data_IF_853460840973
#
_entry.id   IF_853460840973
#
_cell.length_a   1.000
_cell.length_b   1.000
_cell.length_c   1.000
_cell.angle_alpha   90.00
_cell.angle_beta   90.00
_cell.angle_gamma   90.00
#
_symmetry.space_group_name_H-M   'P 1'
#
loop_
_entity.id
_entity.type
_entity.pdbx_description
1 polymer ?
#
# COMPACT_ATOMS: atom_id res chain seq x y z
N UNK A 1 -36.12 14.86 9.77
CA UNK A 1 -33.78 14.73 9.91
C UNK A 1 -34.36 13.47 10.71
N UNK A 2 -33.66 12.45 10.48
CA UNK A 2 -33.11 11.45 11.44
C UNK A 2 -32.08 11.68 12.22
N UNK A 3 -32.62 11.41 13.24
CA UNK A 3 -31.71 11.78 14.80
C UNK A 3 -29.95 11.29 14.64
N UNK A 4 -29.90 10.79 14.13
CA UNK A 4 -28.18 11.01 13.66
C UNK A 4 -27.69 12.36 13.36
N UNK A 5 -28.73 13.43 12.36
CA UNK A 5 -28.01 14.50 11.84
C UNK A 5 -27.88 15.48 12.93
N UNK A 6 -28.57 15.47 14.04
CA UNK A 6 -28.82 16.44 14.94
C UNK A 6 -27.26 16.23 16.09
N UNK A 7 -26.60 14.86 15.80
CA UNK A 7 -25.92 14.55 16.79
C UNK A 7 -24.44 14.92 16.56
N UNK A 8 -24.28 15.19 15.35
CA UNK A 8 -23.19 15.90 14.75
C UNK A 8 -22.94 16.86 14.28
N UNK A 9 -21.68 17.88 14.69
CA UNK A 9 -21.66 18.99 14.21
C UNK A 9 -21.64 19.19 12.65
N UNK A 10 -22.32 20.70 12.03
CA UNK A 10 -22.55 21.06 10.69
C UNK A 10 -21.06 20.63 9.93
N UNK A 11 -20.10 20.80 10.65
CA UNK A 11 -18.76 20.69 9.98
C UNK A 11 -18.49 19.53 10.09
N UNK A 12 -18.27 18.70 10.70
CA UNK A 12 -18.00 17.64 10.57
C UNK A 12 -18.96 16.61 9.41
N UNK A 13 -19.97 16.55 9.98
CA UNK A 13 -21.14 16.66 8.98
C UNK A 13 -20.29 16.17 7.46
N UNK A 14 -20.52 17.71 7.18
CA UNK A 14 -20.16 18.03 5.56
C UNK A 14 -18.60 17.93 5.71
N UNK A 15 -18.07 17.74 6.02
CA UNK A 15 -16.09 17.10 5.44
C UNK A 15 -16.61 15.67 5.33
N UNK A 16 -17.29 14.73 6.70
CA UNK A 16 -17.76 13.18 5.95
C UNK A 16 -18.47 12.85 4.90
N UNK A 17 -19.80 13.84 4.31
CA UNK A 17 -20.68 13.89 3.29
C UNK A 17 -19.33 14.20 1.97
N UNK A 18 -18.57 14.95 2.35
CA UNK A 18 -17.69 15.35 0.69
C UNK A 18 -16.96 14.59 0.82
N UNK A 19 -16.13 14.03 1.77
CA UNK A 19 -15.45 12.50 1.66
C UNK A 19 -15.52 11.31 1.02
N UNK A 20 -16.68 11.05 1.12
CA UNK A 20 -17.31 9.58 1.73
C UNK A 20 -18.44 9.42 0.95
N UNK A 21 -19.47 10.06 0.61
CA UNK A 21 -20.36 9.96 0.04
C UNK A 21 -20.74 9.89 -0.87
N UNK A 22 -21.55 9.31 -1.94
CA UNK A 22 -22.04 9.11 -3.20
C UNK A 22 -22.52 10.33 -3.57
N UNK A 23 -21.69 11.36 -3.61
CA UNK A 23 -22.65 12.46 -4.21
C UNK A 23 -22.95 12.42 -5.89
N UNK A 24 -24.26 12.76 -5.83
CA UNK A 24 -24.77 13.31 -7.33
C UNK A 24 -24.50 14.05 -7.81
N UNK A 25 -23.95 14.03 -9.28
CA UNK A 25 -24.05 15.19 -10.10
C UNK A 25 -24.40 16.41 -9.76
N UNK A 26 -25.65 16.44 -9.50
CA UNK A 26 -26.91 17.63 -9.48
C UNK A 26 -26.34 18.09 -7.52
N UNK A 27 -26.07 17.39 -6.94
CA UNK A 27 -26.11 17.97 -5.16
C UNK A 27 -24.74 18.48 -5.57
N UNK A 28 -23.41 18.12 -6.77
CA UNK A 28 -22.43 18.90 -6.18
C UNK A 28 -22.35 19.66 -7.33
N UNK A 29 -22.99 20.24 -8.31
CA UNK A 29 -23.36 21.37 -8.53
C UNK A 29 -23.90 22.33 -8.31
N UNK A 30 -24.99 21.88 -7.64
CA UNK A 30 -26.11 23.19 -6.99
C UNK A 30 -25.50 23.59 -5.54
N UNK A 31 -24.70 22.71 -5.11
CA UNK A 31 -24.33 23.58 -3.98
C UNK A 31 -22.42 23.33 -3.53
N UNK A 32 -21.63 24.20 -4.83
CA UNK A 32 -20.57 24.50 -5.02
C UNK A 32 -19.97 25.08 -4.06
N UNK A 33 -20.56 25.73 -3.60
CA UNK A 33 -20.31 27.04 -2.57
C UNK A 33 -20.05 26.49 -0.64
N UNK A 34 -20.90 25.18 -0.66
CA UNK A 34 -20.50 24.27 -0.14
C UNK A 34 -19.50 23.06 0.49
N UNK A 35 -19.03 23.23 -0.82
CA UNK A 35 -18.07 22.29 -0.97
C UNK A 35 -17.01 22.31 -1.50
N UNK A 36 -15.13 22.07 -0.91
CA UNK A 36 -14.75 23.00 -1.07
C UNK A 36 -13.76 21.85 -2.63
N UNK A 37 -13.41 22.32 -3.71
CA UNK A 37 -13.07 21.23 -5.00
C UNK A 37 -11.64 20.43 -4.74
N UNK A 38 -10.82 21.16 -3.86
CA UNK A 38 -9.58 20.35 -3.55
C UNK A 38 -9.74 19.27 -2.55
N UNK A 39 -10.72 19.55 -1.53
CA UNK A 39 -11.70 18.10 -0.96
C UNK A 39 -12.32 17.25 -1.28
N UNK A 40 -13.54 17.65 -2.37
CA UNK A 40 -14.30 16.81 -2.82
C UNK A 40 -13.93 15.69 -4.09
N UNK A 41 -12.93 16.45 -4.73
CA UNK A 41 -12.05 15.44 -5.32
C UNK A 41 -11.38 14.10 -5.05
N UNK A 42 -11.12 13.62 -3.87
CA UNK A 42 -10.31 12.78 -2.91
C UNK A 42 -11.72 11.56 -2.86
N UNK A 43 -12.43 12.48 -2.96
CA UNK A 43 -14.18 11.16 -3.28
C UNK A 43 -14.07 10.36 -4.36
N UNK A 44 -13.72 8.80 -3.35
CA UNK A 44 -14.07 7.59 -4.43
C UNK A 44 -15.29 7.74 -5.01
N UNK A 45 -16.19 7.84 -4.50
CA UNK A 45 -17.53 7.58 -5.28
C UNK A 45 -18.39 8.67 -6.00
N UNK A 46 -17.33 9.51 -6.60
CA UNK A 46 -17.72 10.65 -7.10
C UNK A 46 -17.26 10.40 -8.67
N UNK A 47 -17.66 9.60 -9.92
CA UNK A 47 -17.35 10.27 -11.04
C UNK A 47 -17.32 11.33 -11.57
N UNK A 48 -15.73 11.88 -11.92
CA UNK A 48 -16.24 13.36 -12.35
C UNK A 48 -15.97 13.27 -14.01
N UNK A 49 -17.20 14.48 -14.35
CA UNK A 49 -17.37 14.54 -15.86
C UNK A 49 -17.13 16.38 -15.88
N UNK A 50 -16.93 16.70 -17.25
CA UNK A 50 -16.86 18.07 -17.34
C UNK A 50 -17.73 19.28 -16.69
N UNK A 51 -19.35 19.08 -16.49
CA UNK A 51 -19.79 20.07 -16.07
C UNK A 51 -19.27 20.28 -14.18
N UNK A 52 -19.08 19.02 -13.84
CA UNK A 52 -18.83 19.04 -12.49
C UNK A 52 -16.92 19.80 -12.24
N UNK A 53 -16.31 19.28 -13.29
CA UNK A 53 -14.87 20.13 -13.35
C UNK A 53 -15.33 21.75 -13.54
N UNK A 54 -16.06 21.92 -14.39
CA UNK A 54 -16.70 23.49 -14.76
C UNK A 54 -16.62 24.16 -13.20
N UNK A 55 -17.90 23.62 -12.48
CA UNK A 55 -18.61 24.03 -11.67
C UNK A 55 -17.74 24.74 -10.27
N UNK A 56 -16.72 23.83 -10.67
CA UNK A 56 -15.41 24.17 -9.56
C UNK A 56 -14.07 24.61 -10.22
N UNK A 57 -14.34 24.81 -11.37
CA UNK A 57 -12.86 25.28 -12.29
C UNK A 57 -12.01 26.54 -11.98
N UNK A 58 -12.28 27.71 -11.01
CA UNK A 58 -11.35 28.34 -10.59
C UNK A 58 -10.56 28.13 -8.87
N UNK A 59 -11.85 26.44 -8.61
CA UNK A 59 -11.08 26.15 -7.25
C UNK A 59 -11.13 25.05 -6.46
N UNK A 60 -11.22 24.02 -8.25
CA UNK A 60 -10.29 22.85 -8.59
C UNK A 60 -8.79 22.34 -8.23
N UNK A 61 -8.14 21.92 -7.65
CA UNK A 61 -6.53 21.12 -7.52
C UNK A 61 -6.14 20.56 -8.91
N UNK A 62 -6.00 21.48 -9.67
CA UNK A 62 -5.68 20.66 -11.55
C UNK A 62 -4.61 19.76 -10.90
N UNK A 63 -3.52 19.48 -10.01
CA UNK A 63 -2.53 18.48 -9.84
C UNK A 63 -2.97 17.43 -9.50
N UNK A 64 -3.93 17.30 -7.95
CA UNK A 64 -4.98 16.73 -7.74
C UNK A 64 -5.89 15.93 -8.78
N UNK A 65 -6.63 16.70 -9.04
CA UNK A 65 -6.88 16.20 -10.82
C UNK A 65 -6.44 15.29 -11.83
N UNK A 66 -5.43 15.68 -12.44
CA UNK A 66 -4.42 15.33 -13.04
C UNK A 66 -3.73 14.20 -12.79
N UNK A 67 -3.72 13.60 -11.20
CA UNK A 67 -3.31 12.53 -10.82
C UNK A 67 -4.38 11.62 -10.28
N UNK A 68 -5.60 11.89 -10.49
CA UNK A 68 -6.94 11.04 -9.85
C UNK A 68 -7.48 10.56 -11.25
N UNK A 69 -7.14 8.74 -10.87
CA UNK A 69 -7.84 7.78 -12.12
C UNK A 69 -9.55 7.84 -12.27
N UNK A 70 -10.07 8.34 -10.89
CA UNK A 70 -11.70 7.95 -11.11
C UNK A 70 -12.32 9.03 -11.64
N UNK A 71 -11.71 9.22 -13.19
CA UNK A 71 -12.43 10.96 -13.76
C UNK A 71 -12.58 9.96 -14.86
N UNK A 72 -13.50 10.26 -15.78
CA UNK A 72 -13.66 9.48 -17.46
C UNK A 72 -12.62 10.61 -17.79
N UNK A 73 -11.81 10.03 -18.06
CA UNK A 73 -10.45 10.52 -19.03
C UNK A 73 -11.26 10.95 -20.45
N UNK A 74 -11.91 10.99 -21.15
CA UNK A 74 -12.28 10.99 -22.52
C UNK A 74 -11.22 12.21 -23.14
N UNK A 75 -11.36 12.05 -24.23
CA UNK A 75 -10.34 12.66 -25.17
C UNK A 75 -10.98 14.64 -24.88
N UNK A 76 -12.15 14.55 -25.10
CA UNK A 76 -12.96 15.53 -25.08
C UNK A 76 -12.30 16.53 -23.93
N UNK A 77 -12.39 16.02 -22.95
CA UNK A 77 -11.87 16.14 -21.59
C UNK A 77 -10.48 16.62 -21.72
N UNK A 78 -9.70 15.65 -21.82
CA UNK A 78 -8.33 16.10 -21.32
C UNK A 78 -8.30 17.28 -23.15
N UNK A 79 -8.35 17.32 -24.29
CA UNK A 79 -8.38 18.23 -25.12
C UNK A 79 -8.61 19.53 -24.45
N UNK A 80 -10.15 19.51 -23.78
CA UNK A 80 -10.43 21.15 -23.07
C UNK A 80 -9.90 21.79 -22.33
N UNK A 81 -8.86 20.69 -21.23
CA UNK A 81 -8.56 21.29 -19.90
C UNK A 81 -7.16 20.76 -20.56
N UNK A 82 -6.61 20.66 -21.45
CA UNK A 82 -4.99 20.45 -21.64
C UNK A 82 -3.65 21.70 -21.15
N UNK A 83 -4.35 22.79 -20.96
CA UNK A 83 -2.96 24.17 -20.80
C UNK A 83 -3.68 24.47 -19.15
N UNK A 84 -4.48 23.60 -18.72
CA UNK A 84 -4.78 23.07 -16.89
C UNK A 84 -4.01 22.56 -16.45
N UNK A 85 -4.14 21.20 -17.27
CA UNK A 85 -3.81 20.17 -16.72
C UNK A 85 -2.45 19.98 -16.31
N UNK A 86 -1.95 19.23 -15.24
CA UNK A 86 -0.19 18.71 -15.32
C UNK A 86 0.16 17.55 -15.51
N UNK A 87 0.91 17.92 -16.87
CA UNK A 87 0.94 16.39 -17.89
C UNK A 87 2.09 15.29 -16.91
N UNK A 88 3.14 16.11 -16.06
CA UNK A 88 3.81 15.00 -15.37
C UNK A 88 2.71 14.13 -14.36
N UNK A 89 1.72 14.27 -14.07
CA UNK A 89 0.63 13.88 -12.89
C UNK A 89 0.03 13.02 -14.07
N UNK A 90 -0.69 13.70 -15.26
CA UNK A 90 -1.49 12.59 -16.28
C UNK A 90 -1.16 11.59 -16.69
N UNK A 91 0.55 12.01 -16.90
CA UNK A 91 1.08 11.00 -17.76
C UNK A 91 1.45 9.46 -16.78
N UNK A 92 1.40 9.78 -15.59
CA UNK A 92 1.37 8.39 -14.60
C UNK A 92 0.01 7.79 -14.45
N UNK A 93 -0.83 8.84 -14.87
CA UNK A 93 -2.48 8.25 -14.49
C UNK A 93 -3.00 6.99 -15.32
N UNK A 94 -3.08 6.03 -14.84
CA UNK A 94 -3.27 4.77 -15.25
C UNK A 94 -5.12 4.75 -16.45
N UNK A 95 -5.75 6.36 -15.48
CA UNK A 95 -7.52 6.18 -15.95
C UNK A 95 -7.42 6.61 -17.57
N UNK A 96 -6.05 7.26 -17.78
CA UNK A 96 -6.11 7.46 -19.37
C UNK A 96 -6.57 6.75 -20.07
N UNK A 97 -6.89 6.83 -21.97
CA UNK A 97 -7.08 5.89 -22.42
C UNK A 97 -6.04 5.81 -23.32
N UNK A 98 -5.08 5.36 -22.66
CA UNK A 98 -3.38 5.26 -23.24
C UNK A 98 -3.58 4.43 -24.55
N UNK A 99 -3.21 5.00 -26.14
CA UNK A 99 -3.21 4.62 -27.01
C UNK A 99 -1.93 4.95 -28.11
N UNK A 100 -1.47 4.34 -28.84
CA UNK A 100 -0.81 4.75 -30.16
C UNK A 100 -1.57 6.53 -30.51
N UNK A 101 -2.46 6.05 -30.71
CA UNK A 101 -3.61 7.53 -31.08
C UNK A 101 -3.58 8.49 -30.46
N UNK A 102 -3.64 8.33 -28.85
CA UNK A 102 -3.22 9.20 -28.37
C UNK A 102 -2.07 9.81 -27.67
N UNK A 103 -1.11 8.87 -27.86
CA UNK A 103 0.08 9.75 -27.43
C UNK A 103 0.61 10.66 -29.23
N UNK A 104 -0.04 9.71 -30.47
CA UNK A 104 -0.20 10.55 -31.32
C UNK A 104 -0.14 12.39 -31.49
N UNK A 105 -1.44 12.30 -30.73
CA UNK A 105 -2.19 13.43 -30.02
C UNK A 105 -1.33 14.70 -29.56
N UNK A 106 -1.08 14.00 -28.13
CA UNK A 106 -0.54 14.21 -27.17
C UNK A 106 1.12 14.57 -27.08
N UNK A 107 1.75 14.03 -27.79
CA UNK A 107 2.89 13.90 -27.60
C UNK A 107 3.66 14.85 -27.40
N UNK A 108 3.59 15.81 -27.70
CA UNK A 108 4.13 17.40 -27.21
C UNK A 108 4.32 17.74 -25.73
N UNK A 109 2.60 17.51 -25.15
CA UNK A 109 2.69 17.31 -23.76
C UNK A 109 3.11 15.97 -22.69
N UNK A 110 3.26 15.14 -23.58
CA UNK A 110 3.52 13.49 -22.19
C UNK A 110 4.66 13.20 -21.85
N UNK A 111 4.80 12.90 -20.80
CA UNK A 111 6.31 12.15 -20.53
C UNK A 111 6.45 10.99 -20.51
N UNK A 112 6.67 10.31 -21.90
CA UNK A 112 7.01 9.08 -22.11
C UNK A 112 7.69 7.82 -20.87
N UNK A 113 8.79 8.62 -20.31
CA UNK A 113 9.25 7.83 -19.67
C UNK A 113 7.90 7.29 -17.94
N UNK A 114 7.31 8.53 -17.74
CA UNK A 114 6.11 8.09 -16.83
C UNK A 114 4.96 6.93 -17.73
N UNK A 115 5.04 7.47 -18.79
CA UNK A 115 3.62 6.19 -19.15
C UNK A 115 4.15 4.62 -19.11
N UNK A 116 5.38 4.83 -19.85
CA UNK A 116 6.18 3.55 -19.93
C UNK A 116 6.44 2.69 -18.47
N UNK A 117 6.26 3.16 -17.28
CA UNK A 117 6.45 2.76 -16.29
C UNK A 117 5.11 2.02 -15.57
N UNK A 118 3.60 1.95 -16.41
CA UNK A 118 2.94 1.84 -16.19
C UNK A 118 1.65 0.88 -17.39
N UNK A 119 2.09 1.24 -18.64
CA UNK A 119 1.97 0.95 -19.48
C UNK A 119 2.67 0.43 -20.48
N UNK A 120 3.48 -0.22 -20.52
CA UNK A 120 4.43 -1.32 -21.37
C UNK A 120 4.10 -1.77 -22.05
N UNK A 121 3.12 -2.28 -22.63
CA UNK A 121 3.05 -2.79 -23.79
C UNK A 121 2.68 -2.04 -24.91
N UNK A 122 2.98 -0.68 -24.55
CA UNK A 122 3.00 0.03 -25.58
C UNK A 122 4.10 0.37 -26.11
N UNK A 123 5.54 -0.48 -25.44
CA UNK A 123 6.78 0.00 -25.56
C UNK A 123 7.43 -1.38 -25.85
N UNK A 124 6.64 -1.82 -27.29
CA UNK A 124 7.59 -2.64 -28.10
C UNK A 124 8.93 -2.48 -28.77
N UNK A 125 9.79 -3.22 -28.75
CA UNK A 125 10.52 -2.85 -29.74
C UNK A 125 10.90 -2.19 -30.54
N UNK A 126 9.87 -2.14 -31.84
CA UNK A 126 10.46 -0.69 -32.32
C UNK A 126 9.48 0.52 -32.31
N UNK A 127 9.07 0.86 -30.54
CA UNK A 127 8.42 1.43 -30.53
C UNK A 127 9.51 2.31 -29.81
N UNK A 128 10.24 1.61 -28.83
CA UNK A 128 11.33 2.42 -28.26
C UNK A 128 12.46 2.88 -29.16
N UNK A 129 12.93 1.73 -30.01
CA UNK A 129 13.82 2.14 -30.96
C UNK A 129 13.23 3.47 -32.04
N UNK A 130 12.14 3.61 -32.38
CA UNK A 130 11.86 4.84 -32.71
C UNK A 130 11.53 5.99 -32.29
N UNK A 131 11.49 6.31 -31.22
CA UNK A 131 11.65 7.05 -30.19
C UNK A 131 12.81 7.03 -28.76
N UNK A 132 13.83 6.46 -29.67
CA UNK A 132 14.96 6.52 -28.62
C UNK A 132 15.52 7.97 -27.57
N UNK A 133 15.47 8.95 -28.76
CA UNK A 133 15.85 10.16 -28.58
C UNK A 133 14.94 11.15 -27.27
N UNK A 134 13.43 10.28 -27.16
CA UNK A 134 12.66 11.00 -26.57
C UNK A 134 12.55 10.11 -24.90
N UNK A 135 12.96 9.05 -25.08
CA UNK A 135 13.79 8.03 -23.93
C UNK A 135 14.06 7.97 -22.98
N UNK A 136 14.36 8.68 -22.07
CA UNK A 136 15.06 8.62 -20.98
C UNK A 136 14.67 7.46 -20.16
N UNK A 137 16.73 6.65 -21.18
CA UNK A 137 16.48 5.50 -20.54
C UNK A 137 17.10 4.95 -19.18
N UNK A 138 17.09 5.70 -18.45
CA UNK A 138 17.38 5.90 -16.44
C UNK A 138 16.37 5.35 -16.42
N UNK A 139 14.43 6.25 -16.69
CA UNK A 139 13.88 5.76 -16.24
C UNK A 139 13.37 4.56 -16.69
N UNK A 140 13.22 3.62 -17.58
CA UNK A 140 13.41 2.86 -18.68
C UNK A 140 13.70 1.56 -18.23
N UNK A 141 15.30 1.71 -17.66
CA UNK A 141 15.90 0.53 -16.68
C UNK A 141 15.59 0.06 -15.48
N UNK A 142 14.52 0.39 -14.95
CA UNK A 142 13.63 0.41 -13.76
C UNK A 142 12.61 -0.45 -13.65
N UNK A 143 12.55 -0.83 -15.51
CA UNK A 143 10.74 -0.53 -15.67
C UNK A 143 10.39 -1.93 -15.35
N UNK A 144 9.99 -2.36 -14.61
CA UNK A 144 9.50 -4.19 -14.57
C UNK A 144 8.48 -4.58 -15.24
N UNK A 145 7.51 -3.78 -16.02
CA UNK A 145 6.33 -4.23 -16.85
C UNK A 145 7.02 -4.31 -18.67
N UNK A 146 8.29 -3.78 -18.60
CA UNK A 146 8.72 -4.22 -20.12
C UNK A 146 9.44 -5.67 -20.08
N UNK A 147 9.09 -6.29 -21.30
CA UNK A 147 9.65 -7.25 -21.54
C UNK A 147 11.15 -7.14 -22.00
N UNK A 148 11.90 -6.96 -20.94
CA UNK A 148 13.71 -6.87 -21.65
C UNK A 148 13.88 -8.34 -22.02
N UNK A 149 14.05 -8.25 -23.48
CA UNK A 149 15.13 -8.94 -24.40
C UNK A 149 16.24 -8.61 -24.30
N UNK A 150 16.99 -9.57 -24.64
CA UNK A 150 18.66 -9.18 -25.12
C UNK A 150 18.98 -8.68 -26.35
N UNK A 151 18.34 -8.64 -27.33
CA UNK A 151 18.33 -7.47 -28.22
C UNK A 151 17.74 -6.07 -27.50
N UNK A 152 17.06 -6.16 -27.21
CA UNK A 152 16.72 -4.65 -26.36
C UNK A 152 17.62 -4.21 -25.68
N UNK A 153 18.53 -4.81 -24.53
CA UNK A 153 19.14 -4.72 -23.55
C UNK A 153 20.87 -4.44 -24.61
N UNK A 154 21.19 -5.19 -26.05
CA UNK A 154 22.38 -4.92 -26.76
C UNK A 154 22.38 -3.58 -27.50
N UNK A 155 20.98 -3.85 -27.84
CA UNK A 155 20.64 -2.11 -28.81
C UNK A 155 20.83 -0.98 -27.83
N UNK A 156 20.33 -1.49 -26.80
CA UNK A 156 20.39 0.12 -25.59
C UNK A 156 21.42 0.00 -24.42
N UNK A 157 22.23 -1.03 -24.44
CA UNK A 157 23.66 -1.20 -23.79
C UNK A 157 23.86 -0.03 -22.93
N UNK A 158 24.64 1.61 -24.18
CA UNK A 158 25.35 2.60 -23.80
C UNK A 158 24.63 3.51 -23.31
N UNK A 159 23.27 3.14 -23.22
CA UNK A 159 21.97 4.24 -22.48
C UNK A 159 21.52 3.66 -21.69
N UNK A 160 21.68 2.29 -21.06
CA UNK A 160 21.17 1.50 -19.91
C UNK A 160 21.51 1.38 -18.59
N UNK A 161 21.56 1.84 -17.21
CA UNK A 161 22.30 1.51 -15.95
C UNK A 161 22.10 0.24 -15.73
N UNK A 162 23.20 -0.61 -16.29
CA UNK A 162 23.06 -1.61 -16.09
C UNK A 162 23.63 -2.12 -14.51
N UNK A 163 24.23 -1.28 -13.56
CA UNK A 163 24.46 -1.17 -12.68
C UNK A 163 23.44 -0.92 -11.35
N UNK A 164 22.02 -0.74 -11.96
CA UNK A 164 20.69 -0.02 -11.21
C UNK A 164 19.78 -1.48 -11.91
N UNK A 165 19.92 -2.13 -12.77
CA UNK A 165 19.33 -2.89 -13.43
C UNK A 165 18.44 -4.07 -12.69
N UNK A 166 19.97 -4.47 -11.51
CA UNK A 166 19.87 -5.86 -10.80
C UNK A 166 18.58 -5.77 -10.20
N UNK A 167 17.98 -4.57 -9.33
CA UNK A 167 16.56 -4.83 -8.93
C UNK A 167 15.26 -4.75 -9.53
N UNK A 168 15.50 -4.91 -11.25
CA UNK A 168 14.22 -4.74 -11.84
C UNK A 168 13.52 -6.23 -12.18
N UNK A 169 12.96 -6.05 -11.48
CA UNK A 169 11.61 -7.81 -11.27
C UNK A 169 11.18 -8.12 -13.12
N UNK A 170 11.35 -7.19 -13.71
CA UNK A 170 11.42 -7.16 -15.08
C UNK A 170 11.96 -8.08 -16.52
N UNK A 171 13.41 -8.53 -15.50
CA UNK A 171 14.28 -8.74 -15.96
C UNK A 171 14.26 -10.22 -15.79
N UNK A 172 14.53 -11.11 -17.06
CA UNK A 172 14.31 -12.80 -17.18
C UNK A 172 15.43 -13.30 -16.49
N UNK A 173 15.74 -12.91 -15.30
CA UNK A 173 17.19 -13.58 -14.68
C UNK A 173 17.20 -15.21 -14.84
N UNK A 174 15.82 -15.98 -15.24
CA UNK A 174 16.56 -17.16 -15.12
C UNK A 174 16.40 -17.65 -16.57
N UNK A 175 16.51 -16.75 -17.46
CA UNK A 175 16.28 -17.10 -18.41
C UNK A 175 18.15 -17.50 -18.92
N UNK A 176 18.67 -17.95 -19.85
CA UNK A 176 20.24 -18.33 -19.47
C UNK A 176 20.63 -17.00 -20.58
N UNK A 177 21.75 -16.51 -20.31
CA UNK A 177 22.71 -15.21 -20.91
C UNK A 177 22.47 -13.78 -20.11
N UNK A 178 20.92 -13.92 -19.76
CA UNK A 178 20.84 -12.69 -19.35
C UNK A 178 21.78 -12.73 -17.78
N UNK A 179 21.85 -13.23 -16.41
CA UNK A 179 22.70 -12.71 -15.72
C UNK A 179 24.43 -13.03 -16.19
N UNK A 180 24.44 -13.57 -16.91
CA UNK A 180 25.86 -13.68 -17.51
C UNK A 180 26.44 -12.28 -18.05
N UNK A 181 25.55 -11.91 -19.20
CA UNK A 181 25.32 -10.47 -19.93
C UNK A 181 25.93 -9.22 -18.69
N UNK A 182 25.15 -9.83 -17.36
CA UNK A 182 25.06 -8.73 -16.67
C UNK A 182 26.51 -8.73 -15.16
N UNK A 183 26.90 -10.42 -15.13
CA UNK A 183 27.82 -10.72 -14.47
C UNK A 183 28.96 -9.55 -14.69
N UNK A 184 29.65 -10.08 -15.87
CA UNK A 184 30.57 -9.64 -16.49
C UNK A 184 30.73 -8.04 -16.24
N UNK A 185 29.66 -7.14 -16.07
CA UNK A 185 29.92 -6.23 -15.56
C UNK A 185 29.77 -5.34 -14.07
N UNK A 186 29.38 -6.47 -13.45
CA UNK A 186 28.96 -5.96 -11.82
C UNK A 186 30.51 -6.67 -10.58
N UNK A 187 30.84 -5.84 -9.93
CA UNK A 187 30.94 -5.46 -9.06
C UNK A 187 30.65 -6.27 -7.69
N UNK A 188 31.45 -6.12 -6.31
CA UNK A 188 30.93 -6.56 -5.44
C UNK A 188 29.52 -5.87 -4.76
N UNK A 189 29.58 -4.76 -5.23
CA UNK A 189 28.57 -3.74 -4.99
C UNK A 189 27.24 -3.77 -5.87
N UNK A 190 26.74 -4.41 -6.70
CA UNK A 190 26.34 -4.72 -7.64
C UNK A 190 25.39 -6.46 -7.40
N UNK A 191 26.34 -7.28 -6.76
CA UNK A 191 26.36 -8.72 -6.40
C UNK A 191 26.09 -8.62 -5.06
N UNK A 192 26.25 -7.55 -4.19
CA UNK A 192 25.00 -6.93 -2.79
C UNK A 192 23.89 -6.82 -3.27
N UNK A 193 23.77 -5.84 -3.76
CA UNK A 193 22.31 -5.51 -4.67
C UNK A 193 21.80 -6.35 -4.89
N UNK A 194 22.19 -6.83 -6.26
CA UNK A 194 21.42 -8.40 -6.76
C UNK A 194 20.92 -9.39 -5.70
N UNK A 195 21.56 -9.36 -4.58
CA UNK A 195 21.13 -10.56 -3.41
C UNK A 195 19.77 -10.45 -2.65
N UNK A 196 19.06 -9.01 -2.95
CA UNK A 196 17.94 -8.93 -2.59
C UNK A 196 16.81 -9.15 -3.75
N UNK A 197 17.21 -9.41 -4.79
CA UNK A 197 16.02 -9.56 -5.87
C UNK A 197 15.23 -10.68 -5.88
N UNK A 198 13.83 -10.30 -5.56
CA UNK A 198 12.81 -11.55 -5.21
C UNK A 198 12.60 -12.52 -6.08
N UNK A 199 12.68 -12.27 -7.69
CA UNK A 199 12.52 -13.28 -8.70
C UNK A 199 13.19 -13.68 -9.48
N UNK A 200 14.54 -13.95 -9.05
CA UNK A 200 15.58 -14.74 -9.24
C UNK A 200 15.32 -16.00 -7.95
N UNK A 201 15.49 -17.20 -8.72
CA UNK A 201 15.55 -18.40 -8.39
C UNK A 201 17.14 -18.71 -7.64
N UNK A 202 16.96 -18.13 -6.24
CA UNK A 202 18.71 -18.36 -5.96
C UNK A 202 18.47 -19.70 -5.12
N UNK A 203 17.45 -20.27 -4.40
CA UNK A 203 17.43 -22.06 -4.48
C UNK A 203 18.43 -22.71 -5.50
N UNK A 204 17.77 -22.60 -6.49
CA UNK A 204 18.48 -23.37 -7.64
C UNK A 204 19.63 -23.02 -7.82
N UNK A 205 20.13 -21.74 -7.68
CA UNK A 205 21.58 -21.28 -8.03
C UNK A 205 22.45 -21.50 -6.88
N UNK A 206 22.09 -21.20 -5.84
CA UNK A 206 22.63 -21.70 -4.55
C UNK A 206 22.91 -23.27 -4.07
N UNK A 207 22.55 -24.13 -4.35
CA UNK A 207 22.63 -25.41 -4.35
C UNK A 207 23.33 -26.09 -5.72
N UNK A 208 23.88 -25.21 -6.63
CA UNK A 208 24.80 -25.68 -7.80
C UNK A 208 25.66 -25.39 -7.91
N UNK A 209 25.66 -23.96 -7.75
CA UNK A 209 26.96 -22.81 -7.90
C UNK A 209 28.23 -22.47 -6.94
N UNK A 210 29.09 -22.80 -6.63
CA UNK A 210 29.59 -22.65 -5.56
C UNK A 210 30.62 -21.06 -5.84
N UNK A 211 30.62 -20.54 -7.40
CA UNK A 211 30.87 -19.52 -7.64
C UNK A 211 29.88 -18.77 -7.18
N UNK A 212 28.83 -18.61 -7.36
CA UNK A 212 27.63 -17.37 -7.23
C UNK A 212 27.93 -17.48 -5.37
N UNK A 213 28.13 -18.56 -4.15
CA UNK A 213 28.16 -18.20 -2.99
C UNK A 213 29.01 -17.46 -2.59
N UNK A 214 30.07 -17.19 -3.69
CA UNK A 214 31.46 -16.00 -2.98
C UNK A 214 31.15 -15.17 -3.54
N UNK A 215 30.02 -14.79 -4.32
CA UNK A 215 29.54 -13.05 -4.88
C UNK A 215 28.99 -12.78 -4.04
N UNK A 216 27.48 -13.40 -3.40
CA UNK A 216 26.90 -13.21 -2.68
C UNK A 216 26.78 -12.29 -1.79
N UNK A 217 25.68 -11.60 -1.06
CA UNK A 217 25.91 -11.00 0.07
C UNK A 217 24.71 -11.74 1.29
N UNK A 218 25.49 -12.59 2.23
CA UNK A 218 24.31 -13.23 3.07
C UNK A 218 23.11 -13.07 3.67
N UNK A 219 24.14 -11.63 4.04
CA UNK A 219 23.01 -10.35 4.80
C UNK A 219 21.59 -10.33 4.25
N UNK A 220 21.39 -9.49 2.82
CA UNK A 220 20.52 -9.25 1.56
C UNK A 220 20.22 -10.35 1.72
N UNK A 221 20.79 -11.64 0.90
CA UNK A 221 20.01 -12.85 1.15
C UNK A 221 18.83 -13.25 2.23
N UNK A 222 19.58 -13.17 3.10
CA UNK A 222 18.47 -13.65 4.38
C UNK A 222 17.38 -12.57 4.81
N UNK A 223 17.39 -11.33 4.03
CA UNK A 223 16.28 -10.44 3.93
C UNK A 223 15.09 -10.52 3.03
N UNK A 224 15.87 -11.78 2.29
CA UNK A 224 15.17 -11.27 1.02
C UNK A 224 13.90 -12.48 0.95
N UNK A 225 12.61 -11.93 0.97
CA UNK A 225 11.30 -12.48 0.74
C UNK A 225 11.01 -12.89 0.31
N UNK A 226 11.26 -12.98 -1.36
CA UNK A 226 11.36 -13.46 -2.67
C UNK A 226 11.78 -15.24 -2.56
N UNK A 227 12.75 -15.48 -1.85
CA UNK A 227 13.18 -16.60 -1.84
C UNK A 227 12.18 -17.86 -1.57
N UNK A 228 11.87 -18.44 -1.25
CA UNK A 228 11.13 -19.72 -1.30
C UNK A 228 11.42 -20.73 -0.28
N UNK A 229 11.54 -20.16 0.78
CA UNK A 229 12.24 -20.56 2.04
C UNK A 229 11.98 -21.73 2.74
N UNK A 230 12.85 -22.99 2.58
CA UNK A 230 12.54 -24.51 3.48
C UNK A 230 13.03 -24.66 4.62
N UNK A 231 12.38 -25.19 5.65
CA UNK A 231 13.58 -25.55 7.16
C UNK A 231 14.67 -26.67 6.15
N UNK A 232 14.49 -27.06 5.67
CA UNK A 232 15.81 -27.57 5.06
C UNK A 232 17.10 -27.07 4.66
N UNK A 233 16.42 -25.80 3.43
CA UNK A 233 17.21 -24.59 3.17
C UNK A 233 17.56 -23.66 4.34
N UNK A 234 17.21 -23.56 5.12
CA UNK A 234 17.30 -22.76 6.55
C UNK A 234 18.80 -23.35 7.05
N UNK A 235 18.06 -24.85 7.51
CA UNK A 235 19.02 -25.90 8.10
C UNK A 235 20.40 -26.01 7.47
N UNK A 236 20.55 -26.09 6.61
CA UNK A 236 21.42 -26.36 5.54
C UNK A 236 22.59 -25.12 5.09
N UNK A 237 21.89 -24.00 5.19
CA UNK A 237 22.22 -22.64 4.94
C UNK A 237 23.02 -21.82 6.18
N UNK A 238 22.22 -22.37 7.43
CA UNK A 238 22.19 -22.14 9.03
C UNK A 238 23.48 -21.08 9.56
N UNK A 239 24.84 -21.57 9.28
CA UNK A 239 25.81 -20.84 9.72
C UNK A 239 25.98 -19.75 8.38
N UNK A 240 26.05 -19.40 7.38
CA UNK A 240 25.86 -18.55 6.74
C UNK A 240 25.00 -17.33 6.48
N UNK A 241 23.72 -17.90 6.79
CA UNK A 241 22.68 -17.24 6.82
C UNK A 241 22.92 -16.05 8.22
N UNK A 242 22.05 -14.74 8.09
CA UNK A 242 22.20 -13.34 8.93
C UNK A 242 20.61 -13.77 9.50
N UNK A 243 20.58 -14.60 10.95
CA UNK A 243 20.18 -14.70 11.71
C UNK A 243 18.75 -13.33 12.28
N UNK A 244 19.66 -12.28 12.38
CA UNK A 244 18.92 -11.23 12.57
C UNK A 244 18.19 -10.73 11.49
N UNK A 245 18.34 -11.30 10.26
CA UNK A 245 17.78 -10.60 8.90
C UNK A 245 16.82 -11.29 8.79
N UNK A 246 17.12 -12.76 9.44
CA UNK A 246 15.59 -13.89 8.86
C UNK A 246 14.48 -13.55 10.20
N UNK A 247 15.16 -13.04 11.12
CA UNK A 247 14.29 -13.07 12.33
C UNK A 247 12.84 -11.75 11.65
N UNK A 248 13.30 -10.91 11.28
CA UNK A 248 12.51 -9.95 10.29
C UNK A 248 11.77 -10.26 9.37
N UNK A 249 11.94 -11.30 8.71
CA UNK A 249 11.79 -11.57 7.29
C UNK A 249 9.97 -12.33 7.20
N UNK A 250 10.05 -11.73 6.60
CA UNK A 250 8.32 -12.09 6.44
C UNK A 250 7.87 -13.32 5.23
N UNK A 251 8.93 -13.52 4.52
CA UNK A 251 8.66 -14.96 3.57
C UNK A 251 9.31 -16.49 4.06
N UNK A 252 9.57 -15.89 5.40
CA UNK A 252 9.91 -17.20 6.19
C UNK A 252 8.52 -18.03 6.29
N UNK A 253 8.56 -19.58 6.51
CA UNK A 253 7.32 -20.38 6.41
C UNK A 253 7.03 -20.27 8.04
N UNK A 254 6.75 -19.40 9.04
CA UNK A 254 6.65 -19.21 9.83
C UNK A 254 5.45 -20.16 10.78
N UNK A 255 6.08 -20.59 11.57
CA UNK A 255 5.24 -22.06 12.27
C UNK A 255 5.83 -22.17 13.96
N UNK A 256 4.95 -22.77 14.43
CA UNK A 256 5.72 -22.72 15.77
C UNK A 256 6.59 -23.80 16.19
N UNK A 257 6.83 -24.73 15.23
CA UNK A 257 8.08 -26.08 15.16
C UNK A 257 9.10 -25.08 14.57
N UNK A 258 9.09 -23.89 13.77
CA UNK A 258 10.42 -23.19 13.69
C UNK A 258 10.50 -22.91 14.22
N UNK A 259 9.93 -21.85 14.90
CA UNK A 259 10.36 -20.49 15.96
C UNK A 259 11.08 -21.12 16.80
N UNK A 260 10.27 -22.86 17.46
CA UNK A 260 10.73 -23.91 18.56
C UNK A 260 12.47 -23.64 18.42
N UNK A 261 12.45 -24.98 16.77
CA UNK A 261 13.46 -25.38 16.52
C UNK A 261 14.76 -24.40 16.50
N UNK A 262 14.61 -23.49 16.20
CA UNK A 262 16.08 -22.11 15.99
C UNK A 262 15.49 -21.11 17.19
N UNK A 263 14.91 -21.42 18.08
CA UNK A 263 14.88 -20.69 19.89
C UNK A 263 15.88 -19.63 20.10
N UNK A 264 17.27 -20.66 19.84
CA UNK A 264 18.29 -19.75 20.33
C UNK A 264 18.84 -18.98 19.31
N UNK A 265 18.42 -18.78 18.36
CA UNK A 265 18.79 -17.94 16.97
C UNK A 265 17.88 -16.86 16.51
N UNK A 266 16.85 -16.66 16.96
CA UNK A 266 16.01 -15.85 17.03
C UNK A 266 16.21 -14.28 18.13
N UNK A 267 16.24 -13.12 16.88
CA UNK A 267 16.79 -12.01 18.15
C UNK A 267 15.11 -11.63 18.53
N UNK A 268 15.18 -12.13 20.65
CA UNK A 268 13.90 -11.90 20.99
C UNK A 268 13.84 -10.45 21.48
N UNK A 269 14.83 -9.70 21.46
CA UNK A 269 14.68 -8.50 22.16
C UNK A 269 15.56 -7.23 20.86
N UNK A 270 15.15 -5.84 21.31
CA UNK A 270 15.45 -4.94 20.32
C UNK A 270 14.78 -4.88 19.48
N UNK A 271 15.35 -3.87 18.90
CA UNK A 271 13.92 -3.26 17.28
C UNK A 271 14.23 -4.14 16.20
N UNK A 272 14.96 -5.00 15.79
CA UNK A 272 14.43 -5.92 15.12
C UNK A 272 14.75 -7.36 15.84
N UNK A 273 13.53 -7.60 16.85
CA UNK A 273 12.98 -8.60 17.47
C UNK A 273 12.12 -9.47 16.56
N UNK A 274 11.52 -10.30 16.58
CA UNK A 274 10.88 -11.55 16.84
C UNK A 274 9.19 -11.17 16.34
N UNK A 275 8.69 -9.75 17.88
CA UNK A 275 7.71 -9.38 18.67
C UNK A 275 7.39 -8.18 16.84
N UNK A 276 8.45 -7.58 16.58
CA UNK A 276 7.78 -6.96 15.43
C UNK A 276 7.81 -7.90 13.64
N UNK A 277 7.70 -8.95 13.51
CA UNK A 277 7.45 -9.89 12.49
C UNK A 277 6.16 -10.13 12.69
N UNK A 278 5.29 -9.28 11.90
CA UNK A 278 3.68 -9.23 11.50
C UNK A 278 3.39 -10.85 10.84
N UNK A 279 4.90 -11.54 10.15
CA UNK A 279 3.94 -12.87 9.64
C UNK A 279 3.97 -13.81 10.73
N UNK A 280 4.48 -13.73 11.74
CA UNK A 280 4.60 -14.71 12.80
C UNK A 280 3.00 -15.03 13.25
N UNK A 281 2.58 -16.18 13.48
CA UNK A 281 1.40 -16.73 13.85
C UNK A 281 1.26 -17.07 15.18
N UNK A 282 0.95 -15.73 16.29
CA UNK A 282 1.19 -15.14 17.59
C UNK A 282 -0.02 -15.91 18.13
N UNK A 283 -0.36 -17.13 18.74
CA UNK A 283 -1.24 -17.90 19.20
C UNK A 283 -1.15 -18.08 20.91
N UNK A 284 -2.27 -18.19 21.48
CA UNK A 284 -2.24 -18.23 22.79
C UNK A 284 -0.87 -19.22 23.47
N UNK A 285 -0.85 -20.02 23.26
CA UNK A 285 0.18 -21.40 23.51
C UNK A 285 1.48 -20.50 22.63
N UNK A 286 1.94 -19.93 22.15
CA UNK A 286 3.06 -19.66 21.84
C UNK A 286 3.25 -18.37 22.47
N UNK A 287 2.97 -17.38 22.91
CA UNK A 287 3.06 -16.07 23.40
C UNK A 287 3.36 -16.77 24.94
N UNK A 288 2.71 -17.79 25.72
CA UNK A 288 3.03 -18.48 26.62
C UNK A 288 3.86 -19.08 26.67
N UNK A 289 4.60 -19.87 25.72
CA UNK A 289 5.98 -20.34 26.12
C UNK A 289 6.93 -19.03 26.41
N UNK A 290 6.36 -17.80 25.75
CA UNK A 290 7.73 -17.13 25.45
C UNK A 290 7.20 -15.44 25.96
N UNK A 291 6.35 -15.89 27.32
CA UNK A 291 5.93 -14.64 27.79
C UNK A 291 6.95 -14.08 28.57
N UNK A 292 7.68 -14.50 29.17
CA UNK A 292 8.96 -13.37 29.86
C UNK A 292 9.89 -13.00 28.94
N UNK A 293 9.50 -13.25 27.82
CA UNK A 293 10.27 -12.32 26.79
C UNK A 293 9.42 -11.72 25.64
N UNK A 294 8.32 -11.56 26.12
CA UNK A 294 7.19 -11.00 25.26
C UNK A 294 7.68 -9.50 25.46
N UNK A 295 7.40 -9.05 24.21
CA UNK A 295 7.15 -7.27 24.08
C UNK A 295 6.01 -6.97 23.78
N UNK A 296 4.79 -6.66 25.27
CA UNK A 296 4.03 -6.82 24.79
C UNK A 296 3.19 -5.33 24.16
N UNK A 297 4.19 -4.43 24.13
CA UNK A 297 3.68 -3.02 23.09
C UNK A 297 3.63 -3.57 22.08
N UNK A 298 5.04 -4.37 21.43
CA UNK A 298 4.93 -5.12 20.33
C UNK A 298 3.67 -6.11 19.51
N UNK A 299 3.40 -6.92 20.55
CA UNK A 299 2.03 -7.81 20.48
C UNK A 299 0.94 -7.10 20.25
N UNK A 300 0.70 -6.05 21.30
CA UNK A 300 -0.17 -4.86 21.70
C UNK A 300 -0.67 -4.50 19.93
N UNK A 301 0.17 -4.12 19.13
CA UNK A 301 0.18 -3.60 18.00
C UNK A 301 0.30 -4.43 16.84
N UNK A 302 0.20 -6.06 16.90
CA UNK A 302 0.36 -7.10 16.00
C UNK A 302 -1.28 -7.28 15.50
N UNK A 303 -1.05 -7.40 14.73
CA UNK A 303 -2.82 -7.49 13.65
C UNK A 303 -2.82 -9.17 13.75
N UNK A 304 -2.28 -9.99 14.01
CA UNK A 304 -1.99 -11.21 13.01
C UNK A 304 -1.70 -12.17 14.17
N UNK A 305 -1.59 -11.86 15.42
CA UNK A 305 -2.16 -12.77 16.84
C UNK A 305 -4.03 -12.63 16.55
N UNK A 306 -3.79 -14.38 17.17
CA UNK A 306 -4.83 -14.89 17.01
C UNK A 306 -5.68 -14.05 18.54
N UNK A 307 -5.94 -12.72 18.23
CA UNK A 307 -7.16 -12.46 19.15
C UNK A 307 -7.85 -13.25 19.72
N UNK A 308 -8.66 -13.27 21.09
CA UNK A 308 -9.20 -13.81 21.85
C UNK A 308 -9.63 -13.41 22.79
N UNK A 309 -11.07 -13.26 23.72
CA UNK A 309 -11.33 -12.37 24.94
C UNK A 309 -10.51 -13.41 25.46
N UNK A 310 -10.09 -14.76 25.84
CA UNK A 310 -9.21 -15.16 26.57
C UNK A 310 -7.87 -14.83 27.13
N UNK A 311 -7.71 -14.57 25.69
CA UNK A 311 -5.86 -13.93 25.67
C UNK A 311 -5.78 -13.01 26.30
N UNK A 312 -6.65 -12.00 25.87
CA UNK A 312 -6.74 -10.46 26.80
C UNK A 312 -7.22 -10.61 27.90
N UNK A 313 -8.14 -11.38 28.57
CA UNK A 313 -8.18 -12.04 29.92
C UNK A 313 -6.84 -11.88 30.95
N UNK A 314 -6.41 -13.22 30.05
CA UNK A 314 -5.26 -13.60 31.19
C UNK A 314 -3.77 -12.81 31.28
N UNK A 315 -3.71 -11.81 30.15
CA UNK A 315 -2.85 -10.54 30.15
C UNK A 315 -3.13 -9.38 30.75
N UNK A 316 -4.49 -9.30 30.86
CA UNK A 316 -5.67 -8.23 31.27
C UNK A 316 -4.06 -6.98 31.08
N UNK A 317 -3.50 -6.78 32.84
CA UNK A 317 -2.62 -6.16 33.28
C UNK A 317 -1.16 -5.82 32.09
N UNK A 318 -0.88 -6.41 31.59
CA UNK A 318 0.18 -6.58 30.85
C UNK A 318 0.27 -5.98 29.03
N UNK A 319 -1.24 -6.09 29.09
CA UNK A 319 -1.33 -5.14 27.42
C UNK A 319 -1.09 -3.58 27.17
N UNK A 320 -0.65 -3.47 26.52
CA UNK A 320 -1.02 -1.98 26.00
C UNK A 320 -2.14 -1.10 25.31
N UNK A 321 -3.33 -0.75 26.46
CA UNK A 321 -4.31 -0.45 25.89
C UNK A 321 -4.71 0.14 25.25
N UNK A 322 -4.10 1.39 25.12
CA UNK A 322 -3.84 2.71 24.30
C UNK A 322 -3.20 1.99 22.71
N UNK A 323 -2.51 1.27 22.53
CA UNK A 323 -2.30 0.52 21.04
C UNK A 323 -3.35 -0.39 21.01
N UNK A 324 -3.91 -1.49 21.91
CA UNK A 324 -5.23 -2.09 21.66
C UNK A 324 -6.13 -1.71 21.19
N UNK A 325 -6.68 -0.92 21.71
CA UNK A 325 -7.28 0.15 21.30
C UNK A 325 -7.40 0.72 19.51
N UNK A 326 -6.39 1.08 18.98
CA UNK A 326 -6.35 1.31 17.82
C UNK A 326 -5.34 -0.17 16.78
N UNK A 327 -6.11 -1.16 17.36
CA UNK A 327 -5.71 -2.85 16.69
C UNK A 327 -7.11 -3.25 15.69
N UNK A 328 -7.19 -3.20 14.65
CA UNK A 328 -8.50 -3.85 14.12
C UNK A 328 -8.65 -5.00 14.05
N UNK A 329 -7.63 -5.52 14.46
CA UNK A 329 -7.93 -7.52 14.69
C UNK A 329 -8.63 -7.97 15.98
N UNK A 330 -8.60 -7.07 17.17
CA UNK A 330 -9.39 -7.12 18.04
C UNK A 330 -10.95 -8.37 18.14
N UNK A 331 -11.39 -8.83 19.08
CA UNK A 331 -12.87 -9.21 18.50
C UNK A 331 -13.59 -8.03 18.73
N UNK A 332 -13.75 -7.18 18.29
CA UNK A 332 -14.68 -5.46 18.40
C UNK A 332 -16.35 -6.69 18.26
N UNK A 333 -16.86 -6.30 18.89
CA UNK A 333 -18.22 -6.19 19.37
C UNK A 333 -18.69 -4.95 20.43
N UNK A 334 -19.98 -4.73 20.79
CA UNK A 334 -20.44 -3.49 21.79
C UNK A 334 -20.23 -4.67 23.05
N UNK A 335 -20.30 -5.85 23.51
CA UNK A 335 -20.11 -6.23 24.63
C UNK A 335 -18.57 -6.11 25.00
N UNK A 336 -17.52 -6.44 24.10
CA UNK A 336 -16.40 -6.20 23.94
C UNK A 336 -15.77 -4.74 24.51
N UNK A 337 -16.50 -4.01 23.89
CA UNK A 337 -16.28 -2.54 24.28
C UNK A 337 -16.52 -2.62 25.40
N UNK A 338 -18.23 -2.47 25.89
CA UNK A 338 -18.54 -2.81 27.24
C UNK A 338 -18.13 -2.94 28.12
N UNK A 339 -17.14 -4.42 28.16
CA UNK A 339 -16.67 -5.16 29.22
C UNK A 339 -15.26 -4.67 29.06
N UNK A 340 -14.31 -3.93 28.52
CA UNK A 340 -13.22 -2.84 28.97
C UNK A 340 -13.18 -1.24 28.33
N UNK A 341 -14.10 -1.04 28.56
CA UNK A 341 -14.40 0.84 27.98
C UNK A 341 -13.67 1.71 28.66
N UNK A 342 -13.26 1.18 30.29
CA UNK A 342 -13.08 1.82 31.02
C UNK A 342 -11.33 2.46 30.91
N UNK A 343 -10.70 0.89 30.39
CA UNK A 343 -9.00 0.89 29.96
C UNK A 343 -8.87 1.39 28.46
N UNK A 344 -9.91 1.06 27.39
CA UNK A 344 -9.20 1.41 26.11
C UNK A 344 -9.30 3.30 25.99
N UNK A 345 -8.76 3.72 25.11
CA UNK A 345 -8.03 5.27 24.71
C UNK A 345 -9.08 5.51 23.62
N UNK A 346 -10.08 6.27 24.39
CA UNK A 346 -11.41 6.85 22.91
C UNK A 346 -10.72 6.74 21.30
N UNK A 347 -8.75 7.96 21.48
CA UNK A 347 -8.93 8.25 20.54
C UNK A 347 -8.12 6.76 19.64
N UNK A 348 -8.24 6.20 20.17
CA UNK A 348 -7.73 4.97 19.19
C UNK A 348 -9.01 4.66 19.27
N UNK A 349 -10.15 4.13 19.43
CA UNK A 349 -11.63 3.82 19.39
C UNK A 349 -12.27 4.79 17.74
N UNK A 350 -11.94 6.00 18.25
CA UNK A 350 -12.59 6.88 17.08
C UNK A 350 -11.80 6.46 15.83
N UNK A 351 -10.60 6.30 15.63
CA UNK A 351 -9.95 6.08 14.52
C UNK A 351 -9.35 4.32 14.12
N UNK A 352 -10.42 3.77 14.65
CA UNK A 352 -10.50 2.39 14.61
C UNK A 352 -11.14 1.96 13.53
N UNK A 353 -10.77 1.01 12.26
CA UNK A 353 -11.44 0.58 11.14
C UNK A 353 -11.95 -0.37 11.50
N UNK A 354 -11.47 -1.55 12.42
CA UNK A 354 -12.36 -3.05 13.00
C UNK A 354 -13.33 -2.70 13.32
N UNK A 355 -13.62 -1.87 14.30
CA UNK A 355 -14.91 -1.73 15.00
C UNK A 355 -16.23 -1.52 13.47
N UNK A 356 -17.20 -2.72 14.42
CA UNK A 356 -18.26 -2.69 13.04
C UNK A 356 -19.20 -1.67 13.75
N UNK A 357 -19.28 -0.58 13.12
CA UNK A 357 -19.76 0.55 13.70
C UNK A 357 -21.70 0.42 12.68
N UNK A 358 -22.33 0.93 13.36
CA UNK A 358 -24.23 0.91 13.11
C UNK A 358 -24.73 2.14 14.35
N UNK A 359 -25.78 2.78 13.71
CA UNK A 359 -26.65 3.63 14.65
C UNK A 359 -26.77 3.75 15.85
N UNK A 360 -26.98 2.29 16.47
CA UNK A 360 -26.63 2.07 17.91
C UNK A 360 -26.00 1.93 18.81
N UNK A 361 -24.82 2.18 18.14
CA UNK A 361 -22.95 1.75 18.71
C UNK A 361 -22.43 3.31 18.76
N UNK A 362 -23.07 3.81 17.56
CA UNK A 362 -22.48 5.09 17.35
C UNK A 362 -23.32 6.07 18.34
N UNK A 363 -24.59 5.94 18.75
CA UNK A 363 -25.01 6.73 19.70
C UNK A 363 -24.81 6.55 20.60
N UNK A 364 -24.76 5.30 21.35
CA UNK A 364 -24.18 5.04 22.66
C UNK A 364 -22.83 5.53 23.23
N UNK A 365 -21.92 5.65 21.95
CA UNK A 365 -20.45 5.85 22.52
C UNK A 365 -20.03 7.31 22.25
N UNK A 366 -21.47 8.21 21.38
CA UNK A 366 -20.63 9.87 20.51
C UNK A 366 -19.94 10.51 21.38
N UNK A 367 -20.52 10.52 22.98
CA UNK A 367 -19.76 11.08 23.82
C UNK A 367 -18.39 11.09 24.13
N UNK A 368 -18.17 9.86 24.02
CA UNK A 368 -16.91 9.33 24.21
C UNK A 368 -15.96 9.88 22.47
N UNK A 369 -16.40 9.63 21.68
CA UNK A 369 -15.68 9.81 20.45
C UNK A 369 -15.05 11.01 19.76
N UNK A 370 -13.95 11.14 19.39
CA UNK A 370 -13.32 12.04 19.79
C UNK A 370 -13.81 12.21 17.26
N UNK A 371 -14.30 13.21 17.22
CA UNK A 371 -14.82 13.60 15.89
C UNK A 371 -14.04 14.12 15.17
N UNK A 372 -12.67 14.41 15.63
CA UNK A 372 -11.85 14.88 14.47
C UNK A 372 -10.92 13.55 13.89
N UNK A 373 -11.15 12.32 14.59
CA UNK A 373 -10.87 10.72 14.09
C UNK A 373 -11.89 10.25 13.41
N UNK A 374 -12.66 10.53 13.66
CA UNK A 374 -13.96 9.48 13.05
C UNK A 374 -14.36 10.31 11.92
N UNK A 375 -13.91 11.11 11.21
CA UNK A 375 -13.87 12.20 9.67
C UNK A 375 -12.76 11.64 9.07
N UNK A 376 -11.65 10.83 9.45
CA UNK A 376 -11.04 9.95 9.01
C UNK A 376 -11.24 8.34 8.84
N UNK A 377 -12.10 7.78 9.42
CA UNK A 377 -12.19 6.57 10.08
C UNK A 377 -13.15 5.81 8.61
N UNK A 378 -12.70 5.14 7.58
CA UNK A 378 -13.21 5.13 6.45
C UNK A 378 -14.53 3.81 6.71
N UNK A 379 -14.23 2.71 8.04
CA UNK A 379 -15.28 1.95 8.38
C UNK A 379 -16.73 2.45 8.89
N UNK A 380 -16.24 3.61 9.57
CA UNK A 380 -17.42 4.48 10.02
C UNK A 380 -18.16 5.16 8.95
N UNK A 381 -17.35 6.00 8.06
CA UNK A 381 -18.29 6.39 6.83
C UNK A 381 -18.78 5.61 6.08
N UNK A 382 -18.44 3.94 5.67
CA UNK A 382 -19.04 3.35 4.75
C UNK A 382 -20.35 2.53 5.18
N UNK A 383 -20.26 2.63 6.75
CA UNK A 383 -21.06 1.98 7.44
C UNK A 383 -22.12 2.33 8.20
N UNK A 384 -22.16 3.86 8.22
CA UNK A 384 -23.13 4.99 8.56
C UNK A 384 -22.95 5.96 7.66
N UNK A 385 -22.58 6.44 7.48
CA UNK A 385 -22.72 7.57 5.94
C UNK A 385 -23.17 7.84 4.92
N UNK A 386 -22.91 6.64 4.44
CA UNK A 386 -22.98 6.17 2.84
C UNK A 386 -24.26 5.20 3.16
N UNK A 387 -24.81 4.95 4.30
CA UNK A 387 -26.11 4.60 4.24
C UNK A 387 -27.44 5.35 4.30
N UNK A 388 -27.09 6.50 4.64
CA UNK A 388 -27.67 7.84 4.41
C UNK A 388 -28.77 8.49 3.31
N UNK A 389 -29.91 8.05 2.96
CA UNK A 389 -30.80 8.49 1.79
C UNK A 389 -30.56 9.68 1.49
N UNK A 390 -30.35 9.73 0.02
CA UNK A 390 -29.78 10.77 -0.82
C UNK A 390 -30.89 11.84 -0.70
N UNK A 391 -32.21 11.32 -0.03
CA UNK A 391 -33.23 12.72 0.46
C UNK A 391 -33.12 13.41 1.64
N UNK A 392 -32.38 12.64 2.22
CA UNK A 392 -31.94 13.05 3.73
C UNK A 392 -31.27 14.14 3.47
N UNK A 393 -30.15 13.71 2.54
CA UNK A 393 -28.82 14.84 2.11
C UNK A 393 -29.39 16.29 1.61
N UNK A 394 -30.64 15.31 0.44
CA UNK A 394 -31.11 16.80 0.26
C UNK A 394 -31.88 17.72 0.75
N UNK A 395 -32.59 17.15 2.04
CA UNK A 395 -33.31 18.60 2.81
C UNK A 395 -32.09 18.66 4.00
N UNK A 396 -30.63 17.87 3.90
CA UNK A 396 -29.87 18.83 5.20
C UNK A 396 -28.99 19.96 4.36
N UNK A 397 -28.62 19.54 2.69
CA UNK A 397 -28.32 20.74 2.09
C UNK A 397 -28.70 21.77 1.70
N UNK A 398 -30.34 21.21 2.11
CA UNK A 398 -30.93 22.77 2.00
C UNK A 398 -31.43 23.69 3.13
N UNK A 399 -30.85 22.90 4.36
CA UNK A 399 -31.09 23.60 5.30
C UNK A 399 -29.96 24.60 6.21
N UNK A 400 -28.85 24.59 5.26
CA UNK A 400 -27.66 25.10 5.63
C UNK A 400 -27.96 26.19 4.61
#
# INVERSE_FOLDING_TARGET
MNSLFNDIDEKYFLSLIQRFYPLSKKQIVSNNHLFTGSKLIFNKNILWDIEQIDAYYNSINWIVLSNYQNIDWSYELVHKYKDHLDWMYLSRNEGLPWSYKFLEVFNEYVHLDEVSAHISKLFTYDFIVNHKEKITFRSLSNNKNLNWQKDILEECEDDLRLKEMYYNPGLPWSENLVLDFFADHWTNSEWRGFSKNKGFDWVGYLLYSDEIKLKIDWNNLSLNEGINWTEEFINHFSSALNWKGLTINKGLPWSESLIRKFESKWTWFGYESIWTNYAIPWNESLISDYEKKCDWDRVSENRNVEWTENLIDKYEDKWAWAILSRNPSLPWSESFIDKYKAKFDWVGISSNEGIPWNENLFLKYKDNLDMDFVVWNKNFAERIINKIPSTEIDEYLKSI
#
